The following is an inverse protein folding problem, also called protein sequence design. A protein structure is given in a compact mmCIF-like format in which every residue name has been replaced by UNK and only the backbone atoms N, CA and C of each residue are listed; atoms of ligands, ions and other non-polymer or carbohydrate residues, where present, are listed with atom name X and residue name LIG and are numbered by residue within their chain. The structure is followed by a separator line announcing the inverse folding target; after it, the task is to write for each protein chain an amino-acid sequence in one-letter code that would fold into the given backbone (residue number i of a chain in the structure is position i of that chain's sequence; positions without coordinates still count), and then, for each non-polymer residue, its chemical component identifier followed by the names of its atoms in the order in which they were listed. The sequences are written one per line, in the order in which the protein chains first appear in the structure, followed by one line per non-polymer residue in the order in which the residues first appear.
data_IF_441968637945
#
_entry.id   IF_441968637945
#
_cell.length_a   1.000
_cell.length_b   1.000
_cell.length_c   1.000
_cell.angle_alpha   90.00
_cell.angle_beta   90.00
_cell.angle_gamma   90.00
#
_symmetry.space_group_name_H-M   'P 1'
#
loop_
_entity.id
_entity.type
_entity.pdbx_description
1 polymer ?
#
# COMPACT_ATOMS: atom_id res chain seq x y z
N UNK A 1 -14.83 14.85 6.65
CA UNK A 1 -15.39 14.32 4.93
C UNK A 1 -16.30 15.10 4.34
N UNK A 2 -17.42 15.26 5.09
CA UNK A 2 -18.69 16.30 4.75
C UNK A 2 -18.03 17.20 4.20
N UNK A 3 -17.47 18.13 4.29
CA UNK A 3 -16.91 19.63 3.86
C UNK A 3 -16.21 19.77 3.07
N UNK A 4 -15.04 18.86 2.72
CA UNK A 4 -14.59 18.15 1.38
C UNK A 4 -15.33 18.24 -0.02
N UNK A 5 -16.60 17.31 0.42
CA UNK A 5 -17.83 16.79 -0.77
C UNK A 5 -18.25 18.30 -1.18
N UNK A 6 -18.62 19.39 -0.27
CA UNK A 6 -19.86 20.36 -0.77
C UNK A 6 -19.00 21.42 -1.17
N UNK A 7 -17.65 21.72 -1.81
CA UNK A 7 -16.54 22.51 -1.75
C UNK A 7 -16.76 23.15 -2.83
N UNK A 8 -17.43 22.71 -3.92
CA UNK A 8 -16.99 23.09 -5.59
C UNK A 8 -15.66 22.64 -6.03
N UNK A 9 -15.05 22.00 -5.45
CA UNK A 9 -13.62 21.43 -5.72
C UNK A 9 -13.89 20.49 -7.09
N UNK A 10 -13.11 20.44 -8.29
CA UNK A 10 -12.89 19.62 -8.88
C UNK A 10 -12.58 18.42 -8.94
N UNK A 11 -11.99 18.03 -7.31
CA UNK A 11 -11.07 17.16 -6.87
C UNK A 11 -11.33 16.73 -5.66
N UNK A 12 -11.85 15.30 -5.42
CA UNK A 12 -11.90 15.30 -3.65
C UNK A 12 -10.81 13.93 -3.60
N UNK A 13 -10.03 14.52 -2.45
CA UNK A 13 -9.18 12.96 -2.33
C UNK A 13 -9.26 12.92 -1.00
N UNK A 14 -9.77 11.33 -0.48
CA UNK A 14 -9.77 10.92 0.77
C UNK A 14 -8.96 9.59 0.81
N UNK A 15 -8.26 10.18 1.84
CA UNK A 15 -6.82 9.19 2.42
C UNK A 15 -7.23 8.21 3.55
N UNK A 16 -7.05 6.54 3.44
CA UNK A 16 -7.78 5.61 4.43
C UNK A 16 -9.06 5.49 4.28
N UNK A 17 -9.61 5.82 3.03
CA UNK A 17 -10.83 5.49 3.09
C UNK A 17 -11.72 4.22 3.09
N UNK A 18 -12.58 4.04 4.20
CA UNK A 18 -13.54 3.32 3.99
C UNK A 18 -14.71 3.31 2.67
N UNK A 19 -14.78 1.68 2.27
CA UNK A 19 -15.82 2.31 1.67
C UNK A 19 -17.24 2.30 1.70
N UNK A 20 -17.28 2.17 2.88
CA UNK A 20 -19.01 2.55 3.87
C UNK A 20 -19.00 3.99 3.93
N UNK A 21 -18.01 4.92 4.59
CA UNK A 21 -18.27 5.80 4.21
C UNK A 21 -18.23 6.71 2.79
N UNK A 22 -17.76 6.49 2.21
CA UNK A 22 -17.19 6.75 0.82
C UNK A 22 -18.57 7.27 -0.50
N UNK A 23 -19.43 5.43 -0.13
CA UNK A 23 -19.98 5.18 -0.93
C UNK A 23 -21.42 5.85 -0.79
N UNK A 24 -22.05 6.35 0.25
CA UNK A 24 -22.56 7.15 0.88
C UNK A 24 -22.58 9.10 -0.19
N UNK A 25 -21.38 8.83 -0.06
CA UNK A 25 -21.18 10.81 -1.51
C UNK A 25 -20.82 10.29 -2.64
N UNK A 26 -20.59 8.76 -2.81
CA UNK A 26 -20.41 9.13 -4.71
C UNK A 26 -21.71 9.18 -5.58
N UNK A 27 -21.65 9.91 -6.39
CA UNK A 27 -22.55 10.12 -6.86
C UNK A 27 -23.24 9.47 -8.65
N UNK A 28 -23.55 9.34 -9.52
CA UNK A 28 -23.54 9.09 -10.59
C UNK A 28 -23.17 9.94 -11.56
N UNK A 29 -21.90 11.43 -11.09
CA UNK A 29 -21.85 12.01 -12.12
C UNK A 29 -20.24 12.55 -11.71
N UNK A 30 -19.42 11.64 -10.78
CA UNK A 30 -18.75 11.41 -10.23
C UNK A 30 -17.79 10.49 -10.88
N UNK A 31 -16.42 10.92 -11.29
CA UNK A 31 -15.25 9.92 -11.74
C UNK A 31 -14.46 9.65 -10.47
N UNK A 32 -14.84 8.24 -10.33
CA UNK A 32 -14.11 8.09 -9.07
C UNK A 32 -12.60 6.87 -9.28
N UNK A 33 -11.53 7.10 -8.74
CA UNK A 33 -10.69 6.27 -8.88
C UNK A 33 -10.21 5.78 -7.18
N UNK A 34 -9.87 4.42 -6.98
CA UNK A 34 -9.31 3.89 -6.07
C UNK A 34 -8.05 3.29 -6.48
N UNK A 35 -6.83 3.96 -5.46
CA UNK A 35 -5.40 2.83 -6.08
C UNK A 35 -5.25 2.32 -4.46
N UNK A 36 -4.78 1.43 -4.96
CA UNK A 36 -4.34 -0.05 -4.15
C UNK A 36 -3.05 0.04 -3.85
N UNK A 37 -2.36 -0.49 -2.99
CA UNK A 37 -0.92 -1.16 -3.10
C UNK A 37 -0.95 -2.64 -2.44
N UNK A 38 0.38 -3.39 -2.98
CA UNK A 38 0.36 -4.47 -2.63
C UNK A 38 0.56 -4.47 -1.26
N UNK A 39 -0.19 -5.77 -0.17
CA UNK A 39 -0.22 -5.35 1.14
C UNK A 39 1.07 -5.78 1.78
N UNK A 40 1.92 -6.68 0.95
CA UNK A 40 3.47 -6.95 1.48
C UNK A 40 4.10 -5.44 1.48
N UNK A 41 4.21 -5.02 0.38
CA UNK A 41 4.63 -3.66 0.43
C UNK A 41 4.34 -2.42 1.06
N UNK A 42 2.87 -2.93 2.03
CA UNK A 42 1.80 -2.01 2.42
C UNK A 42 3.05 -1.82 3.89
N UNK A 43 3.02 -3.23 4.13
CA UNK A 43 3.59 -3.64 5.32
C UNK A 43 4.81 -2.36 5.84
N UNK A 44 5.66 -3.70 5.22
CA UNK A 44 7.38 -2.88 4.63
C UNK A 44 7.20 -1.47 4.85
N UNK A 45 6.07 -0.68 3.85
CA UNK A 45 6.34 0.58 3.91
C UNK A 45 6.12 1.30 5.68
N UNK A 46 5.00 0.55 6.11
CA UNK A 46 4.07 1.13 7.54
C UNK A 46 5.29 1.06 8.44
N UNK A 47 5.93 -0.09 8.16
CA UNK A 47 6.73 -0.07 9.99
C UNK A 47 7.85 0.53 9.66
N UNK A 48 8.53 1.39 8.47
CA UNK A 48 10.20 2.13 8.44
C UNK A 48 9.62 3.00 8.75
N UNK A 49 8.08 3.66 8.07
CA UNK A 49 7.45 4.86 8.61
C UNK A 49 7.10 4.75 10.05
N UNK A 50 6.33 4.39 10.33
CA UNK A 50 5.65 3.91 11.67
C UNK A 50 6.80 4.32 13.19
N UNK A 51 8.32 3.06 12.69
CA UNK A 51 9.37 3.27 13.73
C UNK A 51 10.19 4.75 13.43
N UNK A 52 10.06 5.68 12.23
CA UNK A 52 10.82 6.74 12.40
C UNK A 52 9.87 8.19 11.51
N UNK A 53 9.96 8.11 10.35
CA UNK A 53 9.18 8.84 9.59
C UNK A 53 8.08 9.69 9.96
N UNK A 54 7.06 8.91 9.95
CA UNK A 54 5.50 9.51 10.01
C UNK A 54 4.97 10.62 10.89
N UNK A 55 4.57 11.41 11.26
CA UNK A 55 4.39 12.51 12.24
C UNK A 55 3.73 11.68 13.10
N UNK A 56 3.86 11.90 14.39
CA UNK A 56 3.34 11.33 15.45
C UNK A 56 2.10 12.13 16.09
N UNK A 57 2.07 13.70 15.51
CA UNK A 57 1.67 14.49 16.35
C UNK A 57 0.04 14.18 16.05
N UNK A 58 -1.06 14.28 17.12
CA UNK A 58 -2.49 14.17 17.05
C UNK A 58 -2.92 12.34 16.78
N UNK A 59 -2.19 12.07 17.04
CA UNK A 59 -2.05 10.56 16.75
C UNK A 59 -1.66 9.35 17.68
N UNK A 60 -1.83 9.60 19.21
CA UNK A 60 -1.12 9.15 20.11
C UNK A 60 -1.13 6.73 19.77
N UNK A 61 -2.24 6.78 19.51
CA UNK A 61 -2.08 5.35 18.54
C UNK A 61 -0.88 4.98 18.23
N UNK A 62 -0.10 5.70 17.07
CA UNK A 62 0.96 5.19 16.04
C UNK A 62 2.26 5.90 17.45
N UNK A 63 2.34 7.14 18.06
CA UNK A 63 3.19 6.95 19.46
C UNK A 63 2.99 5.97 19.80
N UNK A 64 2.37 5.15 20.76
CA UNK A 64 2.44 3.82 21.45
C UNK A 64 2.89 2.68 20.67
N UNK A 65 2.33 2.58 19.14
CA UNK A 65 3.28 1.99 17.99
C UNK A 65 4.52 1.99 18.01
N UNK A 66 4.97 3.45 18.34
CA UNK A 66 6.10 3.60 17.54
C UNK A 66 7.07 3.31 18.71
N UNK A 67 6.90 3.51 20.27
CA UNK A 67 7.23 2.90 21.26
C UNK A 67 7.92 1.41 21.23
N UNK A 68 6.38 0.59 20.92
CA UNK A 68 6.63 -0.65 21.38
C UNK A 68 7.76 -1.19 19.54
N UNK A 69 8.04 -0.57 18.81
CA UNK A 69 8.66 -1.36 17.94
C UNK A 69 10.07 -0.93 17.79
N UNK A 70 10.25 0.30 18.72
CA UNK A 70 11.80 0.46 19.11
C UNK A 70 12.09 -0.16 20.33
N UNK A 71 11.42 -1.17 20.63
CA UNK A 71 11.85 -2.36 21.73
C UNK A 71 11.73 -3.84 21.15
N UNK A 72 11.22 -4.30 20.48
CA UNK A 72 11.49 -5.60 19.86
C UNK A 72 12.23 -5.42 18.33
N UNK A 73 13.01 -6.61 18.08
CA UNK A 73 13.34 -6.87 17.21
C UNK A 73 12.45 -6.70 15.73
N UNK A 74 13.40 -6.48 14.72
CA UNK A 74 12.61 -5.98 13.10
C UNK A 74 11.19 -7.41 12.82
N UNK A 75 11.42 -8.66 13.48
CA UNK A 75 10.49 -9.73 12.57
C UNK A 75 9.27 -9.93 13.63
N UNK A 76 9.23 -9.23 14.29
CA UNK A 76 8.43 -9.29 15.29
C UNK A 76 7.47 -8.03 15.45
N UNK A 77 8.47 -6.76 15.16
CA UNK A 77 7.94 -5.34 14.91
C UNK A 77 6.99 -5.11 13.18
N UNK A 78 7.91 -6.28 12.46
CA UNK A 78 6.81 -6.40 11.11
C UNK A 78 5.63 -7.06 11.11
N UNK A 79 5.71 -7.81 12.01
CA UNK A 79 4.28 -8.64 12.64
C UNK A 79 3.41 -7.68 13.39
N UNK A 80 4.19 -7.04 13.97
CA UNK A 80 2.86 -6.70 14.76
C UNK A 80 2.33 -5.14 14.05
N UNK A 81 3.34 -4.43 13.20
CA UNK A 81 2.81 -3.66 12.44
C UNK A 81 1.73 -3.98 11.36
N UNK A 82 1.68 -5.47 11.03
CA UNK A 82 0.96 -6.26 10.10
C UNK A 82 -0.95 -6.12 10.97
N UNK A 83 -0.31 -6.55 12.14
CA UNK A 83 -1.36 -6.72 12.82
C UNK A 83 -2.45 -4.79 13.15
N UNK A 84 -1.55 -4.06 13.30
CA UNK A 84 -1.73 -2.65 13.62
C UNK A 84 -2.37 -2.03 12.68
N UNK A 85 -2.22 -2.46 11.34
CA UNK A 85 -2.92 -1.88 9.88
C UNK A 85 -3.71 -2.68 10.01
N UNK A 86 -4.17 -3.96 10.33
CA UNK A 86 -5.56 -4.75 9.95
C UNK A 86 -6.38 -4.15 11.09
N UNK A 87 -5.91 -3.56 11.94
CA UNK A 87 -7.05 -2.95 13.13
C UNK A 87 -8.31 -2.29 12.28
N UNK A 88 -9.53 -2.45 13.28
CA UNK A 88 -10.61 -1.56 13.42
C UNK A 88 -10.51 -0.39 14.07
N UNK A 89 -8.91 0.03 14.62
CA UNK A 89 -9.37 0.90 15.59
C UNK A 89 -8.12 1.87 15.28
N UNK A 90 -7.57 2.19 14.05
CA UNK A 90 -6.24 2.00 13.66
C UNK A 90 -6.42 3.97 13.85
N UNK A 91 -7.45 4.54 14.06
CA UNK A 91 -7.24 6.12 14.74
C UNK A 91 -8.54 6.82 15.30
N UNK A 92 -9.01 6.99 15.79
CA UNK A 92 -10.20 7.64 15.96
C UNK A 92 -11.48 7.30 15.03
N UNK A 93 -12.37 6.65 14.85
CA UNK A 93 -13.14 6.65 13.98
C UNK A 93 -13.08 6.09 12.45
N UNK A 94 -11.64 5.43 11.80
CA UNK A 94 -10.99 4.77 11.16
C UNK A 94 -10.08 3.56 11.25
N UNK A 95 -10.87 2.81 10.27
CA UNK A 95 -9.94 1.44 9.92
C UNK A 95 -8.44 1.65 9.37
N UNK A 96 -7.72 0.55 9.88
CA UNK A 96 -6.35 0.56 9.36
C UNK A 96 -6.15 -0.01 8.12
N UNK A 97 -5.29 0.39 6.89
CA UNK A 97 -5.59 0.45 5.48
C UNK A 97 -5.67 -1.32 4.70
N UNK A 98 -5.09 -2.08 5.51
CA UNK A 98 -5.20 -3.35 5.08
C UNK A 98 -6.46 -3.97 5.96
N UNK A 99 -7.29 -3.85 6.72
CA UNK A 99 -8.95 -3.86 7.10
C UNK A 99 -9.39 -3.33 6.06
N UNK A 100 -9.44 -2.30 5.02
CA UNK A 100 -10.18 -1.44 4.62
C UNK A 100 -10.05 -1.83 3.36
N UNK A 101 -8.86 -2.37 3.15
CA UNK A 101 -8.31 -2.99 1.68
C UNK A 101 -9.19 -4.90 1.51
N UNK A 102 -9.48 -5.25 2.76
CA UNK A 102 -10.12 -6.17 2.69
C UNK A 102 -11.74 -6.22 2.70
N UNK A 103 -12.40 -4.95 3.15
CA UNK A 103 -13.86 -4.83 2.98
C UNK A 103 -14.23 -4.03 1.78
N UNK A 104 -13.32 -3.75 0.79
CA UNK A 104 -13.31 -2.90 -0.14
C UNK A 104 -14.58 -3.34 -0.60
N UNK A 105 -15.13 -2.99 -1.83
CA UNK A 105 -16.17 -2.90 -2.54
C UNK A 105 -16.29 -3.37 -4.03
N UNK A 106 -14.84 -4.14 -4.59
CA UNK A 106 -14.04 -3.45 -5.42
C UNK A 106 -14.96 -3.89 -7.07
N UNK A 107 -15.72 -4.29 -6.90
CA UNK A 107 -17.16 -4.79 -8.48
C UNK A 107 -18.09 -3.78 -8.29
N UNK A 108 -17.44 -2.86 -7.81
CA UNK A 108 -18.44 -1.04 -7.65
C UNK A 108 -17.77 -0.68 -9.04
N UNK A 109 -19.00 -0.72 -10.05
CA UNK A 109 -18.41 -0.22 -11.61
C UNK A 109 -18.11 1.07 -11.70
N UNK A 110 -18.67 2.32 -10.67
CA UNK A 110 -18.50 3.37 -10.24
C UNK A 110 -17.22 4.33 -9.73
N UNK A 111 -16.11 2.85 -9.95
CA UNK A 111 -14.98 2.82 -8.96
C UNK A 111 -13.96 2.18 -9.73
N UNK A 112 -13.20 2.94 -10.56
CA UNK A 112 -11.90 1.92 -11.21
C UNK A 112 -10.99 2.43 -10.41
N UNK A 113 -10.22 0.78 -9.94
CA UNK A 113 -9.19 0.33 -9.32
C UNK A 113 -7.64 0.27 -9.67
N UNK A 114 -6.53 1.01 -9.29
CA UNK A 114 -5.54 1.26 -10.06
C UNK A 114 -4.43 0.65 -8.84
N UNK A 115 -3.80 0.48 -9.42
CA UNK A 115 -2.24 -0.38 -8.66
C UNK A 115 -1.05 0.82 -8.59
N UNK A 116 -0.85 1.02 -7.47
CA UNK A 116 0.25 2.13 -7.11
C UNK A 116 1.69 1.43 -7.54
N UNK A 117 1.85 0.12 -7.95
CA UNK A 117 2.68 -0.35 -8.80
C UNK A 117 3.16 -0.05 -10.33
N UNK A 118 1.51 -0.09 -11.03
CA UNK A 118 1.19 0.72 -12.59
C UNK A 118 1.52 2.04 -12.47
N UNK A 119 1.35 3.06 -11.26
CA UNK A 119 1.67 4.48 -11.42
C UNK A 119 2.90 4.37 -11.56
N UNK A 120 4.27 4.02 -10.45
CA UNK A 120 5.44 3.82 -10.02
C UNK A 120 5.94 3.33 -10.98
N UNK A 121 5.68 2.68 -11.90
CA UNK A 121 6.35 1.81 -12.31
C UNK A 121 7.09 2.58 -13.56
N UNK A 122 5.77 3.34 -14.63
CA UNK A 122 5.66 4.43 -15.48
C UNK A 122 4.78 5.14 -15.60
N UNK A 123 4.43 6.41 -14.92
CA UNK A 123 4.29 7.38 -14.52
C UNK A 123 3.15 7.66 -16.04
N UNK A 124 4.52 8.17 -16.90
CA UNK A 124 4.19 8.74 -17.69
C UNK A 124 2.88 7.83 -19.11
N UNK A 125 3.38 6.91 -19.25
CA UNK A 125 2.45 5.62 -19.86
C UNK A 125 1.34 5.51 -19.09
N UNK A 126 1.53 5.56 -17.95
CA UNK A 126 -0.05 5.38 -16.60
C UNK A 126 -0.92 6.29 -17.38
N UNK A 127 -0.19 7.60 -17.09
CA UNK A 127 -1.05 8.94 -17.29
C UNK A 127 -1.45 9.09 -18.54
N UNK A 128 -0.75 8.60 -19.72
CA UNK A 128 -1.21 8.93 -20.99
C UNK A 128 -2.10 7.64 -21.14
N UNK A 129 -2.24 6.25 -20.70
CA UNK A 129 -3.14 5.41 -21.24
C UNK A 129 -4.57 5.93 -19.88
N UNK A 130 -4.41 6.07 -18.81
CA UNK A 130 -5.50 6.92 -18.54
C UNK A 130 -6.07 8.10 -19.05
N UNK A 131 -5.42 9.00 -19.26
CA UNK A 131 -6.37 10.47 -20.01
C UNK A 131 -6.88 9.36 -21.36
N UNK A 132 -7.15 8.28 -21.56
CA UNK A 132 -8.01 8.01 -22.80
C UNK A 132 -9.42 7.30 -22.02
N UNK A 133 -9.19 7.08 -20.56
CA UNK A 133 -10.46 6.79 -20.20
C UNK A 133 -11.22 7.80 -19.42
N UNK A 134 -12.79 7.55 -19.30
CA UNK A 134 -13.42 8.64 -19.24
C UNK A 134 -13.29 9.28 -18.35
N UNK A 135 -12.83 8.95 -16.68
CA UNK A 135 -12.23 9.49 -15.88
C UNK A 135 -11.32 10.54 -16.04
N UNK A 136 -10.14 10.15 -16.55
CA UNK A 136 -9.40 11.82 -17.03
C UNK A 136 -9.59 12.14 -18.68
N UNK A 137 -10.32 11.98 -19.26
CA UNK A 137 -10.19 12.23 -21.06
C UNK A 137 -10.21 14.01 -20.96
N UNK A 138 -11.02 14.73 -19.83
CA UNK A 138 -10.94 15.96 -19.62
C UNK A 138 -10.01 16.73 -18.47
N UNK A 139 -9.51 15.68 -18.14
CA UNK A 139 -8.38 16.31 -17.18
C UNK A 139 -6.96 16.80 -17.75
N UNK A 140 -6.68 18.51 -16.86
CA UNK A 140 -5.29 18.63 -17.31
C UNK A 140 -4.11 17.72 -16.44
N UNK A 141 -3.36 16.97 -16.86
CA UNK A 141 -2.55 16.10 -16.80
C UNK A 141 -1.40 16.76 -16.16
N UNK A 142 -0.52 17.02 -14.82
CA UNK A 142 0.75 17.70 -14.76
C UNK A 142 1.57 16.75 -15.44
N UNK A 143 2.97 16.98 -15.60
CA UNK A 143 4.29 16.27 -16.47
C UNK A 143 4.20 15.34 -15.42
N UNK A 144 4.21 13.79 -15.69
CA UNK A 144 4.12 13.19 -15.16
C UNK A 144 5.62 12.74 -14.59
N UNK A 145 6.58 13.13 -15.34
CA UNK A 145 8.24 12.76 -14.98
C UNK A 145 8.47 13.25 -13.83
N UNK A 146 7.76 14.50 -13.38
CA UNK A 146 8.01 15.26 -12.21
C UNK A 146 7.37 14.43 -10.82
N UNK A 147 7.08 13.62 -11.14
CA UNK A 147 6.53 12.98 -10.23
C UNK A 147 7.35 11.24 -9.96
N UNK A 148 7.93 10.93 -10.57
CA UNK A 148 8.92 9.84 -10.43
C UNK A 148 9.56 10.01 -9.58
N UNK A 149 9.51 8.51 -8.49
CA UNK A 149 10.64 8.48 -7.38
C UNK A 149 12.03 9.44 -7.58
N UNK A 150 12.70 9.78 -8.74
CA UNK A 150 13.75 9.78 -8.61
C UNK A 150 14.13 11.48 -9.25
N UNK A 151 12.70 12.08 -9.69
CA UNK A 151 12.90 12.95 -9.78
C UNK A 151 12.04 13.61 -8.58
N UNK A 152 11.48 13.10 -7.80
CA UNK A 152 10.89 13.26 -6.54
C UNK A 152 11.97 13.72 -5.33
N UNK A 153 13.23 12.72 -5.38
CA UNK A 153 13.90 12.29 -4.30
C UNK A 153 15.81 12.19 -4.66
N UNK A 154 15.36 12.76 -5.62
CA UNK A 154 16.64 12.60 -6.19
C UNK A 154 17.85 11.30 -6.61
N UNK A 155 16.76 9.81 -6.36
CA UNK A 155 17.87 9.04 -5.65
C UNK A 155 17.00 7.97 -6.64
N UNK A 156 18.04 6.90 -7.32
CA UNK A 156 17.12 5.74 -7.99
C UNK A 156 16.29 4.91 -6.70
N UNK A 157 15.49 4.03 -7.52
CA UNK A 157 14.33 3.00 -6.75
C UNK A 157 15.00 2.19 -6.28
N UNK A 158 14.84 1.28 -5.44
CA UNK A 158 15.52 0.55 -4.39
C UNK A 158 16.58 0.98 -3.61
N UNK A 159 17.10 2.68 -3.69
CA UNK A 159 18.18 2.90 -2.96
C UNK A 159 17.31 3.96 -1.77
N UNK A 160 17.71 2.60 -0.22
CA UNK A 160 17.10 3.05 1.10
C UNK A 160 17.96 4.28 1.46
N UNK A 161 16.93 5.15 2.12
CA UNK A 161 17.33 6.23 2.79
C UNK A 161 16.52 6.07 3.72
N UNK A 162 16.52 5.46 5.06
CA UNK A 162 15.84 5.20 6.76
C UNK A 162 15.18 6.43 7.32
N UNK A 163 15.71 7.96 6.84
CA UNK A 163 15.31 9.39 7.45
C UNK A 163 14.49 9.86 6.45
N UNK A 164 13.71 9.14 5.51
CA UNK A 164 13.31 9.90 4.43
C UNK A 164 11.55 9.02 4.50
N UNK A 165 10.56 9.39 4.43
CA UNK A 165 9.10 9.34 3.79
C UNK A 165 9.42 8.36 2.98
N UNK A 166 10.33 8.83 1.45
CA UNK A 166 10.00 8.16 0.53
C UNK A 166 11.24 7.43 0.60
N UNK A 167 11.26 5.97 1.40
CA UNK A 167 12.59 5.14 1.99
C UNK A 167 13.21 4.82 0.67
N UNK A 168 12.11 4.20 -0.12
CA UNK A 168 12.90 2.99 -1.39
C UNK A 168 12.67 3.02 -2.90
N UNK A 169 10.97 3.03 -2.80
CA UNK A 169 10.35 3.15 -3.78
C UNK A 169 10.29 2.12 -4.72
N UNK A 170 10.84 0.91 -4.13
CA UNK A 170 11.21 -0.53 -4.65
C UNK A 170 9.46 -1.44 -4.35
N UNK A 171 9.13 -1.29 -5.32
CA UNK A 171 7.68 -2.50 -5.62
C UNK A 171 8.09 -3.89 -4.86
N UNK A 172 9.14 -4.48 -4.65
CA UNK A 172 9.86 -5.67 -4.61
C UNK A 172 10.67 -6.32 -3.59
N UNK A 173 10.93 -4.81 -2.08
CA UNK A 173 11.42 -5.18 -1.45
C UNK A 173 10.85 -6.19 -0.28
N UNK A 174 9.43 -6.29 -0.45
CA UNK A 174 9.01 -7.38 0.41
C UNK A 174 9.62 -8.46 0.63
N UNK A 175 10.33 -9.03 -0.42
CA UNK A 175 10.89 -10.46 -0.53
C UNK A 175 11.56 -10.35 0.27
N UNK A 176 12.90 -9.42 0.64
CA UNK A 176 14.08 -9.49 1.12
C UNK A 176 13.66 -8.88 3.06
N UNK A 177 12.49 -7.93 2.93
CA UNK A 177 12.55 -7.44 4.41
C UNK A 177 11.23 -8.08 5.20
N UNK A 178 10.89 -8.51 4.71
CA UNK A 178 9.12 -9.36 5.23
C UNK A 178 9.89 -10.67 5.81
N UNK A 179 9.55 -11.18 7.11
CA UNK A 179 9.77 -12.61 7.90
C UNK A 179 8.46 -13.27 7.43
N UNK A 180 9.18 -14.99 6.87
CA UNK A 180 8.67 -15.47 6.33
C UNK A 180 6.88 -15.64 6.94
N UNK A 181 6.97 -16.03 7.91
CA UNK A 181 5.67 -15.91 8.84
C UNK A 181 4.77 -14.88 8.42
N UNK A 182 5.18 -13.58 8.36
CA UNK A 182 4.45 -12.42 7.93
C UNK A 182 3.75 -12.70 5.98
N UNK A 183 5.40 -12.66 5.48
CA UNK A 183 4.56 -13.06 3.81
C UNK A 183 3.43 -14.27 4.07
N UNK A 184 3.90 -15.65 4.42
CA UNK A 184 2.21 -16.45 4.25
C UNK A 184 1.18 -16.29 4.94
N UNK A 185 1.31 -15.53 5.78
CA UNK A 185 0.04 -15.03 6.11
C UNK A 185 -0.93 -14.32 5.11
N UNK A 186 -0.02 -13.04 4.88
CA UNK A 186 -0.66 -12.38 4.15
C UNK A 186 -1.13 -12.87 2.98
N UNK A 187 -0.50 -13.63 2.01
CA UNK A 187 -0.61 -14.70 0.89
C UNK A 187 -1.94 -14.95 0.80
N UNK A 188 -1.95 -15.73 2.34
CA UNK A 188 -2.84 -16.29 2.70
C UNK A 188 -4.64 -15.82 2.94
N UNK A 189 -4.36 -14.78 3.83
CA UNK A 189 -5.57 -13.89 4.36
C UNK A 189 -5.89 -12.81 3.17
N UNK A 190 -5.31 -12.42 2.58
CA UNK A 190 -5.65 -11.47 1.34
C UNK A 190 -5.57 -12.08 -0.20
N UNK A 191 -5.31 -14.01 -0.01
CA UNK A 191 -5.55 -14.18 -1.42
C UNK A 191 -6.15 -13.87 -2.58
N UNK A 192 -7.64 -13.61 -2.16
CA UNK A 192 -8.23 -13.38 -3.26
C UNK A 192 -8.35 -11.84 -3.93
N UNK A 193 -7.88 -10.96 -3.09
CA UNK A 193 -7.35 -9.27 -3.18
C UNK A 193 -5.98 -9.82 -4.37
N UNK A 194 -5.07 -10.70 -3.75
CA UNK A 194 -3.75 -10.96 -4.61
C UNK A 194 -3.92 -11.64 -5.87
N UNK A 195 -4.69 -12.20 -6.05
CA UNK A 195 -5.69 -13.27 -7.26
C UNK A 195 -5.45 -12.17 -7.93
N UNK A 196 -6.82 -11.15 -7.51
CA UNK A 196 -7.73 -10.42 -8.74
C UNK A 196 -6.52 -9.19 -9.28
N UNK A 197 -6.01 -8.58 -8.29
CA UNK A 197 -4.84 -7.45 -8.65
C UNK A 197 -3.39 -7.73 -8.09
N UNK A 198 -2.91 -8.57 -8.09
CA UNK A 198 -1.47 -8.82 -7.90
C UNK A 198 -0.99 -10.48 -7.96
N UNK A 199 -1.61 -11.34 -9.25
CA UNK A 199 -1.46 -12.47 -9.57
C UNK A 199 0.36 -12.22 -9.70
N UNK A 200 1.14 -12.06 -9.96
CA UNK A 200 2.41 -12.48 -10.01
C UNK A 200 2.54 -12.28 -8.54
N UNK A 201 2.43 -11.85 -7.48
CA UNK A 201 3.07 -11.88 -6.16
C UNK A 201 2.57 -13.41 -6.05
N UNK A 202 1.44 -13.89 -6.24
CA UNK A 202 1.14 -15.53 -5.73
C UNK A 202 2.00 -16.31 -6.45
N UNK A 203 2.38 -16.24 -7.54
CA UNK A 203 3.61 -17.13 -8.13
C UNK A 203 4.79 -16.87 -7.71
N UNK A 204 5.29 -15.52 -7.28
CA UNK A 204 6.45 -15.70 -7.11
C UNK A 204 6.45 -16.09 -5.54
N UNK A 205 5.84 -15.47 -4.66
CA UNK A 205 5.96 -16.71 -3.39
C UNK A 205 5.73 -17.88 -3.27
N UNK A 206 5.20 -18.89 -4.48
CA UNK A 206 5.29 -20.05 -4.54
C UNK A 206 6.57 -20.61 -5.16
N UNK A 207 7.44 -19.84 -5.48
CA UNK A 207 9.25 -20.40 -5.45
C UNK A 207 9.98 -19.99 -4.50
N UNK A 208 9.42 -18.91 -3.95
CA UNK A 208 10.24 -18.74 -2.49
C UNK A 208 10.13 -20.13 -1.36
N UNK A 209 8.83 -20.22 -1.35
CA UNK A 209 8.37 -21.56 -0.78
C UNK A 209 9.65 -22.60 -1.20
N UNK A 210 9.50 -22.92 -2.07
CA UNK A 210 10.02 -24.26 -3.00
C UNK A 210 12.44 -24.15 -2.59
N UNK A 211 11.86 -22.71 -2.90
CA UNK A 211 14.06 -22.42 -2.85
C UNK A 211 14.19 -22.33 -1.41
N UNK A 212 13.65 -22.61 0.01
CA UNK A 212 13.91 -22.67 1.53
C UNK A 212 13.20 -24.80 1.72
N UNK A 213 13.12 -25.55 1.06
CA UNK A 213 13.13 -26.48 1.49
C UNK A 213 14.32 -27.26 0.97
N UNK A 214 14.90 -26.16 -0.22
CA UNK A 214 16.51 -27.18 -0.55
C UNK A 214 17.56 -27.11 0.07
N UNK A 215 17.38 -25.63 0.98
CA UNK A 215 18.82 -25.38 2.12
C UNK A 215 18.74 -25.98 3.37
N UNK A 216 17.96 -26.95 3.77
CA UNK A 216 18.07 -27.87 4.94
C UNK A 216 17.94 -28.97 4.82
N UNK A 217 17.73 -29.49 3.65
CA UNK A 217 17.49 -31.20 3.59
C UNK A 217 19.57 -31.52 3.33
N UNK A 218 19.84 -30.93 2.75
CA UNK A 218 21.81 -30.78 2.64
C UNK A 218 22.80 -31.15 3.86
N UNK A 219 22.20 -30.56 4.63
CA UNK A 219 23.29 -30.56 5.88
C UNK A 219 23.28 -31.37 7.59
N UNK A 220 22.66 -32.23 7.29
CA UNK A 220 22.41 -33.69 7.79
C UNK A 220 22.91 -34.91 7.41
N UNK A 221 23.65 -35.06 6.20
CA UNK A 221 24.36 -35.88 5.75
C UNK A 221 26.01 -35.26 5.76
N UNK A 222 26.58 -35.25 6.62
CA UNK A 222 28.08 -36.13 6.59
C UNK A 222 28.61 -36.00 7.98
#
# INVERSE_FOLDING_TARGET
MEMALNSGNDVIVALNADYSGINKHISANMQCMHVIRNPLSVVVSAYYSHLRTHPIDGWDFLARQRNVLGEVDKDVGMALTLSFLESSHFQPETNGPLYDMSAWKYDDSRIVTLRMEDITANAANFFREMSRTEVLRNASMPDPDRFSFAAMTGRQQGVIDLSSHYRCGSSTEWRDALPRGVILYVLHHYRDFLLRFYPEVIFEAGSLSDASVRSNSDCLRA
#
